data_IF_213713195085
#
_entry.id   IF_213713195085
#
_cell.length_a   1.000
_cell.length_b   1.000
_cell.length_c   1.000
_cell.angle_alpha   90.00
_cell.angle_beta   90.00
_cell.angle_gamma   90.00
#
_symmetry.space_group_name_H-M   'P 1'
#
loop_
_entity.id
_entity.type
_entity.pdbx_description
1 polymer ?
#
# COMPACT_ATOMS: atom_id res chain seq x y z
N UNK A 1 6.68 24.23 12.00
CA UNK A 1 6.89 23.17 13.23
C UNK A 1 5.87 22.47 13.32
N UNK A 2 4.45 22.20 13.42
CA UNK A 2 3.19 21.08 12.51
C UNK A 2 3.29 20.05 11.68
N UNK A 3 3.58 21.36 10.74
CA UNK A 3 4.02 20.42 9.57
C UNK A 3 4.93 19.42 9.32
N UNK A 4 5.82 19.54 10.04
CA UNK A 4 6.86 18.75 9.88
C UNK A 4 6.61 16.98 10.45
N UNK A 5 5.69 17.23 11.54
CA UNK A 5 5.47 16.45 12.28
C UNK A 5 4.42 15.21 11.78
N UNK A 6 4.01 15.82 10.34
CA UNK A 6 3.12 15.16 9.75
C UNK A 6 4.07 14.21 8.51
N UNK A 7 5.32 14.70 8.17
CA UNK A 7 6.28 14.05 7.57
C UNK A 7 7.07 12.72 8.05
N UNK A 8 7.18 12.60 9.21
CA UNK A 8 7.57 11.25 9.76
C UNK A 8 6.23 10.08 10.36
N UNK A 9 6.51 9.43 9.85
CA UNK A 9 5.81 7.91 9.93
C UNK A 9 5.97 7.49 11.46
N UNK A 10 5.09 7.76 12.01
CA UNK A 10 4.82 7.74 13.45
C UNK A 10 3.83 6.24 13.83
N UNK A 11 3.75 5.59 13.86
CA UNK A 11 3.08 4.38 14.06
C UNK A 11 2.92 3.91 15.73
N UNK A 12 1.92 3.52 15.92
CA UNK A 12 1.35 3.18 17.31
C UNK A 12 1.60 1.70 17.07
N UNK A 13 1.81 1.03 18.68
CA UNK A 13 2.31 -0.07 18.61
C UNK A 13 1.03 -1.34 17.97
N UNK A 14 0.01 -0.98 17.84
CA UNK A 14 -1.35 -1.79 17.20
C UNK A 14 -1.16 -1.92 15.55
N UNK A 15 0.05 -0.77 14.78
CA UNK A 15 -0.34 -0.20 13.58
C UNK A 15 1.06 -0.93 13.17
N UNK A 16 2.03 -1.10 14.09
CA UNK A 16 3.35 -2.08 14.29
C UNK A 16 2.79 -3.43 14.06
N UNK A 17 2.18 -4.08 14.63
CA UNK A 17 1.91 -5.76 14.90
C UNK A 17 1.11 -5.41 13.28
N UNK A 18 0.05 -5.02 12.95
CA UNK A 18 -0.49 -5.15 11.91
C UNK A 18 0.21 -4.59 10.32
N UNK A 19 1.26 -4.25 10.42
CA UNK A 19 2.47 -3.84 9.87
C UNK A 19 2.67 -5.08 9.63
N UNK A 20 3.54 -5.69 10.49
CA UNK A 20 4.41 -6.98 10.51
C UNK A 20 3.41 -7.62 9.92
N UNK A 21 2.12 -8.05 10.10
CA UNK A 21 1.25 -8.95 9.83
C UNK A 21 0.80 -8.82 8.53
N UNK A 22 0.63 -7.80 7.62
CA UNK A 22 0.94 -7.59 6.14
C UNK A 22 2.34 -7.72 5.35
N UNK A 23 3.39 -7.60 5.99
CA UNK A 23 4.73 -7.83 5.45
C UNK A 23 4.73 -9.36 4.99
N UNK A 24 4.29 -9.85 6.18
CA UNK A 24 4.27 -12.11 6.41
C UNK A 24 3.35 -12.01 4.92
N UNK A 25 1.72 -11.55 4.89
CA UNK A 25 1.43 -12.21 4.52
C UNK A 25 1.41 -11.50 2.87
N UNK A 26 1.76 -10.51 2.75
CA UNK A 26 2.47 -10.12 1.60
C UNK A 26 3.71 -11.11 0.88
N UNK A 27 4.35 -10.88 1.93
CA UNK A 27 5.99 -12.44 1.58
C UNK A 27 5.26 -13.45 0.64
N UNK A 28 4.05 -14.04 1.54
CA UNK A 28 3.45 -15.35 1.07
C UNK A 28 3.15 -15.16 -0.44
N UNK A 29 2.38 -13.73 -0.17
CA UNK A 29 1.23 -13.45 -1.51
C UNK A 29 2.04 -13.79 -2.55
N UNK A 30 3.20 -12.69 -2.65
CA UNK A 30 4.26 -12.60 -3.53
C UNK A 30 5.10 -13.79 -4.03
N UNK A 31 5.76 -14.75 -2.73
CA UNK A 31 5.87 -15.91 -3.20
C UNK A 31 4.99 -17.06 -4.09
N UNK A 32 3.74 -16.95 -3.54
CA UNK A 32 2.93 -17.87 -4.43
C UNK A 32 2.33 -17.16 -5.76
N UNK A 33 2.68 -15.84 -5.94
CA UNK A 33 2.53 -15.47 -7.06
C UNK A 33 3.14 -15.72 -8.10
N UNK A 34 4.80 -15.44 -7.81
CA UNK A 34 5.76 -16.03 -8.47
C UNK A 34 6.26 -17.35 -8.37
N UNK A 35 5.48 -18.09 -7.29
CA UNK A 35 5.33 -19.55 -7.70
C UNK A 35 4.19 -20.12 -8.93
N UNK A 36 2.93 -19.05 -8.83
CA UNK A 36 2.10 -19.34 -9.81
C UNK A 36 0.96 -20.38 -8.71
N UNK A 37 0.71 -19.97 -7.89
CA UNK A 37 0.02 -20.93 -6.60
C UNK A 37 -1.60 -20.12 -6.42
N UNK A 38 -2.48 -20.93 -6.34
CA UNK A 38 -4.05 -20.55 -6.64
C UNK A 38 -4.37 -19.74 -5.33
N UNK A 39 -4.32 -19.81 -4.71
CA UNK A 39 -4.54 -19.15 -3.37
C UNK A 39 -4.69 -17.64 -2.78
N UNK A 40 -4.96 -16.98 -4.43
CA UNK A 40 -5.60 -15.93 -4.08
C UNK A 40 -7.26 -15.17 -3.50
N UNK A 41 -7.89 -16.10 -3.25
CA UNK A 41 -9.36 -15.82 -3.14
C UNK A 41 -8.80 -15.31 -1.22
N UNK A 42 -8.31 -16.33 -0.50
CA UNK A 42 -7.91 -16.04 0.46
C UNK A 42 -7.10 -14.85 1.11
N UNK A 43 -6.49 -14.66 0.61
CA UNK A 43 -5.62 -13.30 0.82
C UNK A 43 -6.19 -11.94 0.41
N UNK A 44 -6.95 -11.83 -0.47
CA UNK A 44 -8.34 -11.01 -1.07
C UNK A 44 -9.32 -11.01 0.68
N UNK A 45 -9.86 -11.90 1.08
CA UNK A 45 -10.41 -11.65 1.93
C UNK A 45 -9.89 -10.97 3.49
N UNK A 46 -8.38 -11.55 3.62
CA UNK A 46 -7.64 -11.36 4.56
C UNK A 46 -7.68 -9.55 4.60
N UNK A 47 -6.80 -9.09 3.71
CA UNK A 47 -6.85 -7.72 3.27
C UNK A 47 -7.92 -7.13 3.56
N UNK A 48 -8.75 -7.43 2.86
CA UNK A 48 -10.07 -6.43 2.84
C UNK A 48 -10.46 -6.79 4.76
N UNK A 49 -10.79 -7.47 4.93
CA UNK A 49 -10.99 -7.48 6.80
C UNK A 49 -9.45 -6.99 7.00
N UNK A 50 -8.73 -6.82 7.00
CA UNK A 50 -7.57 -6.03 7.63
C UNK A 50 -8.03 -4.53 7.60
N UNK A 51 -8.13 -4.06 6.20
CA UNK A 51 -8.71 -2.66 6.09
C UNK A 51 -9.74 -2.62 6.60
N UNK A 52 -11.31 -3.23 6.53
CA UNK A 52 -12.00 -2.79 7.86
C UNK A 52 -11.55 -2.87 9.04
N UNK A 53 -10.93 -3.74 9.71
CA UNK A 53 -10.34 -3.90 11.23
C UNK A 53 -9.44 -2.39 11.29
N UNK A 54 -8.62 -1.72 10.52
CA UNK A 54 -8.32 -0.67 10.51
C UNK A 54 -8.86 0.64 10.31
N UNK A 55 -9.27 0.81 9.57
CA UNK A 55 -11.37 1.64 9.33
C UNK A 55 -11.53 1.43 11.10
N UNK A 56 -12.15 0.63 12.06
CA UNK A 56 -12.61 0.25 13.17
C UNK A 56 -11.31 0.82 13.89
N UNK A 57 -10.58 0.62 14.00
CA UNK A 57 -9.27 0.96 14.76
C UNK A 57 -8.97 2.86 14.68
N UNK A 58 -9.18 3.30 13.29
CA UNK A 58 -8.70 4.86 13.81
C UNK A 58 -10.23 5.53 13.60
N UNK A 59 -11.32 5.22 13.89
CA UNK A 59 -12.50 5.57 14.37
C UNK A 59 -12.45 5.57 15.95
N UNK A 60 -12.05 4.29 16.36
CA UNK A 60 -11.70 4.10 18.08
C UNK A 60 -10.73 5.36 18.46
N UNK A 61 -9.79 5.22 18.04
CA UNK A 61 -8.65 5.63 18.40
C UNK A 61 -8.59 7.54 18.36
N UNK A 62 -9.89 7.63 17.86
CA UNK A 62 -10.73 9.12 17.78
C UNK A 62 -9.34 10.31 16.85
N UNK A 63 -9.07 9.61 15.80
CA UNK A 63 -8.24 9.92 14.88
C UNK A 63 -9.05 11.21 14.40
N UNK A 64 -8.73 12.74 14.32
CA UNK A 64 -9.20 13.63 14.09
C UNK A 64 -9.90 13.61 12.77
N UNK A 65 -11.08 13.91 12.61
CA UNK A 65 -12.62 13.44 11.55
C UNK A 65 -12.09 13.94 10.28
N UNK A 66 -11.28 14.85 10.21
CA UNK A 66 -11.05 15.37 8.87
C UNK A 66 -10.01 14.64 8.09
N UNK A 67 -8.82 14.42 9.12
CA UNK A 67 -8.09 13.27 8.76
C UNK A 67 -8.24 11.76 8.48
N UNK A 68 -9.36 11.34 9.26
CA UNK A 68 -9.81 10.02 9.06
C UNK A 68 -10.67 10.50 7.75
N UNK A 69 -11.79 10.50 7.24
CA UNK A 69 -12.44 11.17 6.12
C UNK A 69 -11.43 11.43 4.88
N UNK A 70 -10.75 12.32 5.26
CA UNK A 70 -9.38 12.70 3.84
C UNK A 70 -8.63 10.82 3.94
N UNK A 71 -8.25 10.50 4.63
CA UNK A 71 -7.56 9.19 4.11
C UNK A 71 -8.54 8.03 3.46
N UNK A 72 -9.27 7.72 4.12
CA UNK A 72 -10.14 6.75 3.80
C UNK A 72 -10.97 6.67 1.99
N UNK A 73 -11.47 8.45 2.05
CA UNK A 73 -11.98 9.04 0.71
C UNK A 73 -10.38 8.25 0.10
N UNK A 74 -9.43 9.23 0.11
CA UNK A 74 -8.02 8.95 -0.54
C UNK A 74 -7.94 7.48 -1.22
N UNK A 75 -8.20 6.30 0.21
CA UNK A 75 -8.10 4.70 -0.36
C UNK A 75 -9.33 4.71 -1.19
N UNK A 76 -10.11 4.94 -1.01
CA UNK A 76 -11.58 4.86 -1.44
C UNK A 76 -10.82 4.58 -3.45
N UNK A 77 -10.78 6.30 -3.29
CA UNK A 77 -11.07 7.35 -5.08
C UNK A 77 -9.63 6.48 -5.80
N UNK A 78 -8.17 6.04 -4.66
CA UNK A 78 -7.36 5.40 -5.24
C UNK A 78 -7.62 3.70 -6.15
N UNK A 79 -8.38 3.08 -4.82
CA UNK A 79 -8.76 1.76 -5.19
C UNK A 79 -10.01 1.77 -6.27
N UNK A 80 -10.42 2.84 -6.46
CA UNK A 80 -11.45 2.93 -7.70
C UNK A 80 -11.16 2.80 -8.97
N UNK A 81 -9.81 3.68 -8.79
CA UNK A 81 -8.93 4.30 -9.97
C UNK A 81 -8.00 3.60 -10.26
N UNK A 82 -7.82 2.57 -9.36
CA UNK A 82 -6.63 1.43 -9.65
C UNK A 82 -7.35 -0.08 -10.24
N UNK A 83 -8.95 -0.14 -10.40
CA UNK A 83 -9.56 -1.41 -10.36
C UNK A 83 -9.61 -1.69 -12.18
N UNK A 84 -9.14 -2.97 -12.47
CA UNK A 84 -9.09 -2.84 -13.64
C UNK A 84 -10.90 -2.54 -14.81
N UNK A 85 -11.79 -2.48 -14.02
CA UNK A 85 -12.72 -2.00 -14.63
C UNK A 85 -12.95 -0.43 -15.12
N UNK A 86 -11.90 0.37 -14.21
CA UNK A 86 -11.51 1.60 -14.45
C UNK A 86 -10.48 1.97 -15.47
N UNK A 87 -9.32 1.56 -14.43
CA UNK A 87 -8.15 1.02 -14.79
C UNK A 87 -7.38 2.99 -15.65
N UNK A 88 -7.50 3.50 -14.76
CA UNK A 88 -6.87 5.54 -15.23
C UNK A 88 -5.71 5.11 -14.39
N UNK A 89 -5.64 4.90 -13.21
CA UNK A 89 -4.05 4.91 -12.87
C UNK A 89 -3.23 3.34 -12.76
N UNK A 90 -3.83 2.08 -12.38
CA UNK A 90 -3.18 0.76 -12.75
C UNK A 90 -4.82 -0.04 -13.25
N UNK A 91 -4.23 -1.21 -13.75
CA UNK A 91 -5.73 -2.36 -14.29
C UNK A 91 -5.37 -3.18 -13.09
N UNK A 92 -5.70 -3.23 -12.38
CA UNK A 92 -5.44 -4.41 -11.20
C UNK A 92 -6.42 -5.16 -11.02
N UNK A 93 -6.36 -6.33 -10.81
CA UNK A 93 -6.90 -7.55 -10.23
C UNK A 93 -8.08 -6.78 -9.07
N UNK A 94 -8.96 -7.20 -8.50
CA UNK A 94 -9.78 -7.41 -7.21
C UNK A 94 -8.77 -7.38 -5.90
N UNK A 95 -8.14 -8.43 -5.75
CA UNK A 95 -6.91 -8.81 -4.93
C UNK A 95 -5.88 -7.76 -4.39
N UNK A 96 -5.68 -7.31 -5.59
CA UNK A 96 -4.19 -7.11 -5.22
C UNK A 96 -4.87 -5.43 -5.19
N UNK A 97 -6.00 -4.86 -5.78
CA UNK A 97 -6.87 -3.77 -5.29
C UNK A 97 -6.52 -3.79 -3.85
N UNK A 98 -6.99 -4.69 -3.00
CA UNK A 98 -7.56 -4.77 -1.52
C UNK A 98 -6.03 -5.00 -0.83
N UNK A 99 -4.65 -5.51 -1.49
CA UNK A 99 -3.66 -5.52 -0.94
C UNK A 99 -3.18 -4.22 -1.02
N UNK A 100 -3.08 -3.21 -2.02
CA UNK A 100 -2.49 -1.97 -2.16
C UNK A 100 -3.23 -1.32 -0.76
N UNK A 101 -4.72 -1.58 -0.95
CA UNK A 101 -5.91 -0.52 0.19
C UNK A 101 -5.43 -1.18 1.71
N UNK A 102 -4.95 -2.18 1.73
CA UNK A 102 -4.45 -2.42 3.23
C UNK A 102 -3.08 -1.99 3.41
N UNK A 103 -2.57 -1.81 2.84
CA UNK A 103 -1.00 -1.31 2.92
C UNK A 103 -1.30 0.41 2.82
N UNK A 104 -2.37 0.63 2.72
CA UNK A 104 -2.10 2.22 2.48
C UNK A 104 -3.42 2.43 3.57
N UNK A 105 -3.71 1.24 4.32
CA UNK A 105 -4.56 1.79 5.76
C UNK A 105 -4.10 1.75 6.78
N UNK A 106 -2.35 1.24 6.68
CA UNK A 106 -1.56 1.66 7.82
C UNK A 106 -0.76 3.31 7.40
N UNK A 107 -0.75 3.91 6.47
CA UNK A 107 -0.36 4.99 6.32
C UNK A 107 -1.50 6.06 6.82
N UNK A 108 -0.55 7.43 6.74
CA UNK A 108 -1.48 8.60 7.08
C UNK A 108 -2.11 9.17 5.81
N UNK A 109 -2.37 10.11 5.30
CA UNK A 109 -2.85 10.81 4.57
C UNK A 109 -2.09 10.86 3.30
N UNK A 110 -1.25 11.66 3.56
CA UNK A 110 0.21 12.11 3.15
C UNK A 110 0.64 11.02 2.38
N UNK A 111 1.43 9.95 3.23
CA UNK A 111 1.71 9.17 2.57
C UNK A 111 1.18 8.14 1.43
N UNK A 112 0.10 7.69 1.70
CA UNK A 112 -0.96 7.33 0.49
C UNK A 112 -0.85 8.05 -0.39
N UNK A 113 -0.47 9.25 -0.53
CA UNK A 113 -0.32 9.73 -2.22
C UNK A 113 1.11 9.05 -2.56
N UNK A 114 2.09 9.14 -1.45
CA UNK A 114 3.24 9.21 -2.06
C UNK A 114 3.37 7.52 -1.93
N UNK A 115 2.86 6.81 -1.68
CA UNK A 115 2.89 5.27 -1.87
C UNK A 115 2.45 4.90 -2.97
N UNK A 116 1.28 5.34 -3.41
CA UNK A 116 0.88 5.42 -5.24
C UNK A 116 1.69 5.65 -5.96
N UNK A 117 2.78 6.71 -5.77
CA UNK A 117 3.45 7.29 -6.64
C UNK A 117 4.91 6.32 -6.43
N UNK A 118 5.27 5.71 -5.26
CA UNK A 118 6.09 4.83 -5.34
C UNK A 118 5.88 3.64 -5.84
N UNK A 119 4.43 2.73 -5.63
CA UNK A 119 3.97 2.07 -6.35
C UNK A 119 3.79 1.78 -7.80
N UNK A 120 3.32 2.71 -8.68
CA UNK A 120 3.86 3.11 -9.68
C UNK A 120 5.10 3.21 -10.37
N UNK A 121 6.28 3.82 -9.96
CA UNK A 121 7.82 3.81 -10.07
C UNK A 121 8.08 2.41 -10.35
N UNK A 122 7.58 1.58 -8.61
CA UNK A 122 7.97 -0.27 -8.63
C UNK A 122 7.65 -0.99 -9.91
N UNK A 123 6.23 -0.69 -10.18
CA UNK A 123 5.66 -1.38 -10.99
C UNK A 123 6.33 -1.25 -12.44
N UNK A 124 6.87 0.00 -12.99
CA UNK A 124 7.56 0.26 -14.28
C UNK A 124 9.06 -0.04 -14.00
N UNK A 125 9.61 -0.10 -12.99
CA UNK A 125 10.81 -0.74 -12.67
C UNK A 125 11.02 -2.24 -12.86
N UNK A 126 9.69 -2.99 -12.25
CA UNK A 126 9.66 -4.25 -11.92
C UNK A 126 9.21 -4.99 -12.96
N UNK A 127 8.34 -4.12 -13.57
CA UNK A 127 7.19 -4.41 -15.14
C UNK A 127 8.10 -5.79 -15.77
N UNK A 128 9.17 -4.98 -16.24
CA UNK A 128 9.82 -5.69 -17.58
C UNK A 128 10.44 -6.76 -17.10
N UNK A 129 10.92 -7.02 -15.43
CA UNK A 129 11.79 -8.45 -15.17
C UNK A 129 10.70 -9.48 -15.14
N UNK A 130 9.13 -8.77 -14.12
CA UNK A 130 8.51 -9.77 -14.11
C UNK A 130 7.56 -10.25 -14.70
N UNK A 131 7.33 -9.57 -16.28
CA UNK A 131 6.54 -9.58 -17.26
C UNK A 131 7.41 -10.62 -17.99
N UNK A 132 8.87 -10.34 -18.45
CA UNK A 132 9.90 -11.46 -18.58
C UNK A 132 10.30 -13.00 -18.28
N UNK A 133 10.33 -12.85 -16.52
CA UNK A 133 9.65 -14.11 -16.04
C UNK A 133 8.35 -15.17 -16.40
N UNK A 134 7.43 -14.01 -17.21
CA UNK A 134 6.02 -14.54 -17.22
C UNK A 134 5.75 -14.79 -18.61
N UNK A 135 6.82 -15.41 -19.63
CA UNK A 135 7.16 -15.61 -21.17
C UNK A 135 5.60 -16.76 -21.88
N UNK A 136 4.51 -17.02 -20.63
CA UNK A 136 3.35 -17.37 -21.51
C UNK A 136 2.16 -17.06 -20.75
N UNK A 137 1.77 -16.10 -21.56
CA UNK A 137 0.15 -15.65 -21.39
C UNK A 137 -0.73 -15.74 -19.91
N UNK A 138 -0.10 -15.79 -18.52
CA UNK A 138 -0.60 -15.71 -17.36
C UNK A 138 -0.72 -14.45 -16.72
N UNK A 139 -1.63 -14.29 -15.84
CA UNK A 139 -1.94 -12.67 -15.30
C UNK A 139 -0.48 -12.38 -14.30
N UNK A 140 -0.40 -10.87 -14.83
CA UNK A 140 1.18 -10.40 -14.46
C UNK A 140 1.14 -10.09 -12.50
N UNK A 141 2.15 -10.82 -11.94
CA UNK A 141 2.32 -11.26 -11.00
C UNK A 141 2.93 -9.57 -9.94
N UNK A 142 1.06 -9.08 -9.21
CA UNK A 142 1.59 -7.38 -8.64
C UNK A 142 2.05 -7.57 -7.59
N UNK A 143 1.84 -8.45 -6.96
CA UNK A 143 2.00 -8.99 -5.56
C UNK A 143 3.75 -8.17 -5.00
N UNK A 144 4.87 -8.40 -5.96
CA UNK A 144 5.84 -8.48 -5.48
C UNK A 144 5.92 -7.05 -5.48
N UNK A 145 5.34 -6.08 -6.41
CA UNK A 145 5.51 -4.89 -6.39
C UNK A 145 4.88 -4.04 -5.45
N UNK A 146 3.49 -4.55 -4.98
CA UNK A 146 2.88 -4.26 -3.50
C UNK A 146 4.07 -4.08 -2.33
N UNK A 147 4.85 -5.45 -2.56
CA UNK A 147 5.63 -5.51 -0.85
C UNK A 147 7.06 -4.88 -1.48
N UNK A 148 7.29 -4.39 -2.47
CA UNK A 148 8.80 -3.64 -2.80
C UNK A 148 8.04 -2.09 -2.49
N UNK A 149 7.02 -1.91 -3.14
CA UNK A 149 7.12 -0.26 -2.50
C UNK A 149 6.51 -0.21 -1.54
N UNK A 150 5.72 -1.16 -0.29
CA UNK A 150 5.66 -1.12 0.94
C UNK A 150 6.65 -0.77 1.56
N UNK A 151 7.85 -1.86 1.55
CA UNK A 151 9.02 -1.30 2.18
C UNK A 151 9.72 0.00 1.82
N UNK A 152 9.71 0.60 0.76
CA UNK A 152 10.60 1.44 0.10
C UNK A 152 9.43 3.01 1.00
N UNK A 153 8.67 2.69 0.80
CA UNK A 153 7.64 3.49 1.78
C UNK A 153 8.05 4.18 3.30
N UNK A 154 8.21 2.86 3.76
CA UNK A 154 8.66 2.75 4.98
C UNK A 154 9.93 2.92 5.26
N UNK A 155 11.02 2.80 4.33
CA UNK A 155 11.98 3.05 4.73
C UNK A 155 12.16 5.23 4.98
N UNK A 156 11.78 5.06 3.17
CA UNK A 156 11.00 6.96 2.99
C UNK A 156 10.93 7.23 4.50
N UNK A 157 10.07 7.28 5.01
CA UNK A 157 8.99 7.46 6.22
C UNK A 157 10.11 7.44 7.50
N UNK A 158 10.45 6.28 7.96
CA UNK A 158 11.28 6.33 8.78
C UNK A 158 12.49 6.79 8.60
N UNK A 159 13.22 7.61 7.52
CA UNK A 159 14.71 7.90 7.33
C UNK A 159 14.41 9.44 7.92
N UNK A 160 13.47 10.11 7.90
CA UNK A 160 13.18 11.56 7.97
C UNK A 160 13.31 11.82 6.65
N UNK A 161 13.87 11.24 5.75
CA UNK A 161 14.23 11.94 4.65
C UNK A 161 13.34 12.93 3.76
N UNK A 162 12.36 12.85 4.16
CA UNK A 162 11.35 14.02 3.39
C UNK A 162 11.27 15.27 4.40
N UNK A 163 11.46 15.32 5.42
CA UNK A 163 11.88 16.24 6.80
C UNK A 163 12.70 16.87 6.07
N UNK A 164 14.00 16.34 5.77
CA UNK A 164 15.35 17.02 5.60
C UNK A 164 15.49 17.55 4.29
N UNK A 165 14.56 17.20 3.22
CA UNK A 165 14.13 17.95 1.80
C UNK A 165 13.20 19.06 2.15
N UNK A 166 12.17 19.31 2.80
CA UNK A 166 11.44 19.77 3.25
C UNK A 166 11.99 21.05 3.79
N UNK A 167 13.13 21.13 5.08
CA UNK A 167 14.23 21.91 5.17
C UNK A 167 15.27 22.47 4.40
N UNK A 168 15.47 22.08 3.40
CA UNK A 168 16.24 22.26 2.82
C UNK A 168 15.80 23.45 1.36
N UNK A 169 14.55 23.17 1.01
CA UNK A 169 13.88 24.00 0.37
C UNK A 169 13.38 24.85 0.63
N UNK A 170 12.71 25.54 1.87
CA UNK A 170 12.29 26.34 2.87
C UNK A 170 12.83 27.35 3.21
#
# INVERSE_FOLDING_TARGET
MELLSYLSIHMEAAQIYGLFFLLGTFTVAALSDLKRLSAQREFFEVWLGFAIIMLLYDVYARTVLDFLVLKWILIAGFAVLSSQKIGKIFSLAKADVAAVSAAAALLNPFYIVIYYIVLWVTDKILGPVLSGLSRKKKAYPFLPVVLAATIIVLLIGMSGFIEEIVEFVG
#
